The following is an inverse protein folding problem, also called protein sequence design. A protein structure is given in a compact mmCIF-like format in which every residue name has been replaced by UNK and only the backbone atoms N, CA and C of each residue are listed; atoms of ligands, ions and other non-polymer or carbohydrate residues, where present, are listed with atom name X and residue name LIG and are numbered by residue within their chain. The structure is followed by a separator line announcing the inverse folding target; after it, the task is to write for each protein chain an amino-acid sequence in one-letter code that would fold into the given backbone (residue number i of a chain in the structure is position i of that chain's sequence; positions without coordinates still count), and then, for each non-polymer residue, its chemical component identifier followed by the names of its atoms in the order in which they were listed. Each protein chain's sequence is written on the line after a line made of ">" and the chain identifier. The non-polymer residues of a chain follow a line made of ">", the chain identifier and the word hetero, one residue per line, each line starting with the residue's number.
data_IF_264636822848
#
_entry.id   IF_264636822848
#
_cell.length_a   1.000
_cell.length_b   1.000
_cell.length_c   1.000
_cell.angle_alpha   90.00
_cell.angle_beta   90.00
_cell.angle_gamma   90.00
#
_symmetry.space_group_name_H-M   'P 1'
#
loop_
_entity.id
_entity.type
_entity.pdbx_description
1 polymer ?
#
# COMPACT_ATOMS: atom_id res chain seq x y z
N UNK A 1 -9.34 9.74 -2.33
CA UNK A 1 -10.30 8.69 -2.48
C UNK A 1 -10.99 8.37 -3.77
N UNK A 2 -11.43 6.70 -4.29
CA UNK A 2 -11.74 6.31 -5.33
C UNK A 2 -13.48 5.74 -4.69
N UNK A 3 -13.75 5.88 -6.30
CA UNK A 3 -15.42 4.83 -5.88
C UNK A 3 -15.49 4.38 -6.81
N UNK A 4 -15.70 2.89 -6.54
CA UNK A 4 -15.97 1.82 -7.37
C UNK A 4 -17.20 1.57 -7.66
N UNK A 5 -17.76 1.61 -8.60
CA UNK A 5 -18.96 0.56 -8.92
C UNK A 5 -18.61 -0.70 -8.64
N UNK A 6 -20.01 -0.73 -9.00
CA UNK A 6 -20.39 -3.21 -9.25
C UNK A 6 -19.41 -3.69 -10.19
N UNK A 7 -18.74 -4.79 -9.28
CA UNK A 7 -17.77 -5.05 -10.23
C UNK A 7 -16.40 -4.67 -10.94
N UNK A 8 -16.54 -3.11 -10.87
CA UNK A 8 -14.86 -2.69 -10.98
C UNK A 8 -14.08 -2.71 -9.84
N UNK A 9 -12.99 -3.20 -10.46
CA UNK A 9 -11.75 -3.79 -9.92
C UNK A 9 -10.52 -2.62 -9.64
N UNK A 10 -10.02 -2.12 -8.16
CA UNK A 10 -8.43 -1.27 -8.39
C UNK A 10 -7.49 -1.62 -7.61
N UNK A 11 -6.56 -2.05 -8.34
CA UNK A 11 -5.13 -2.56 -7.16
C UNK A 11 -4.49 -1.43 -6.77
N UNK A 12 -3.83 -1.49 -5.55
CA UNK A 12 -3.51 -0.48 -5.19
C UNK A 12 -2.17 -1.11 -3.78
N UNK A 13 -1.51 -0.12 -3.91
CA UNK A 13 -0.42 -0.66 -3.00
C UNK A 13 -0.55 -0.51 -1.04
N UNK A 14 -0.20 -1.24 -0.93
CA UNK A 14 -0.79 -1.87 0.92
C UNK A 14 -0.59 -0.74 1.65
N UNK A 15 0.77 -0.23 1.32
CA UNK A 15 1.05 0.72 2.43
C UNK A 15 0.81 2.21 2.38
N UNK A 16 -0.13 2.53 0.76
CA UNK A 16 -0.71 3.36 0.44
C UNK A 16 -2.45 3.52 0.69
N UNK A 17 -2.94 1.94 1.17
CA UNK A 17 -4.77 1.75 1.62
C UNK A 17 -4.59 2.44 2.68
N UNK A 18 -5.45 3.36 3.22
CA UNK A 18 -5.94 3.45 4.38
C UNK A 18 -7.21 3.23 4.80
N UNK A 19 -8.34 3.05 4.15
CA UNK A 19 -9.42 2.72 4.60
C UNK A 19 -10.10 2.45 3.42
N UNK A 20 -11.27 1.78 3.03
CA UNK A 20 -12.20 1.22 2.40
C UNK A 20 -13.66 0.75 2.77
N UNK A 21 -14.73 0.78 2.25
CA UNK A 21 -15.92 0.70 2.39
C UNK A 21 -16.39 -1.08 2.71
N UNK A 22 -16.57 -1.34 4.19
CA UNK A 22 -17.25 -2.71 4.71
C UNK A 22 -17.86 -3.69 3.30
N UNK A 23 -17.43 -5.04 3.34
CA UNK A 23 -17.31 -5.66 2.53
C UNK A 23 -17.58 -5.62 1.14
N UNK A 24 -16.40 -4.83 0.66
CA UNK A 24 -16.05 -4.56 -0.60
C UNK A 24 -15.27 -6.40 -0.93
N UNK A 25 -15.08 -6.20 -1.99
CA UNK A 25 -13.94 -8.04 -2.78
C UNK A 25 -12.51 -6.95 -1.85
N UNK A 26 -11.98 -8.01 -1.37
CA UNK A 26 -10.58 -7.88 -1.06
C UNK A 26 -9.28 -9.01 -1.21
N UNK A 27 -8.36 -8.70 -2.12
CA UNK A 27 -7.48 -9.80 -2.36
C UNK A 27 -6.25 -9.54 -1.96
N UNK A 28 -5.47 -9.56 -1.11
CA UNK A 28 -3.95 -9.03 -1.28
C UNK A 28 -3.42 -10.16 -2.12
N UNK A 29 -1.92 -9.94 -2.67
CA UNK A 29 -1.40 -10.63 -3.52
C UNK A 29 0.48 -10.11 -3.72
N UNK A 30 1.14 -10.85 -3.90
CA UNK A 30 2.81 -10.36 -3.70
C UNK A 30 2.69 -9.51 -5.35
N UNK A 31 3.58 -9.15 -5.49
CA UNK A 31 3.60 -8.20 -7.22
C UNK A 31 5.17 -9.08 -7.88
N UNK A 32 4.95 -10.34 -8.41
CA UNK A 32 5.96 -10.90 -9.22
C UNK A 32 6.51 -11.90 -8.34
N UNK A 33 7.60 -12.39 -8.12
CA UNK A 33 7.85 -13.36 -7.79
C UNK A 33 8.72 -13.37 -6.18
N UNK A 34 9.08 -13.97 -5.01
CA UNK A 34 9.42 -13.83 -3.41
C UNK A 34 10.89 -12.27 -3.37
N UNK A 35 11.70 -12.29 -4.66
CA UNK A 35 12.64 -11.66 -5.07
C UNK A 35 12.22 -10.60 -5.31
N UNK A 36 11.25 -10.00 -6.00
CA UNK A 36 10.32 -8.96 -6.51
C UNK A 36 9.95 -8.30 -5.01
N UNK A 37 9.24 -9.02 -4.68
CA UNK A 37 8.35 -8.63 -2.79
C UNK A 37 9.72 -8.43 -2.07
N UNK A 38 11.04 -8.99 -2.18
CA UNK A 38 11.92 -8.40 -1.05
C UNK A 38 12.75 -7.26 -1.78
N UNK A 39 13.05 -6.97 -2.95
CA UNK A 39 13.74 -5.81 -3.71
C UNK A 39 13.10 -4.93 -3.43
N UNK A 40 11.73 -4.82 -3.42
CA UNK A 40 10.91 -3.30 -3.86
C UNK A 40 10.51 -2.44 -2.78
N UNK A 41 10.54 -3.44 -1.47
CA UNK A 41 10.61 -2.43 -0.11
C UNK A 41 9.03 -2.48 -0.23
N UNK A 42 8.27 -2.88 -0.95
CA UNK A 42 6.69 -2.83 -0.55
C UNK A 42 5.90 -4.09 -0.64
N UNK A 43 6.59 -5.07 -1.79
CA UNK A 43 5.69 -6.35 -1.68
C UNK A 43 4.83 -6.62 -2.15
N UNK A 44 3.73 -5.96 -1.36
CA UNK A 44 2.56 -6.81 -1.36
C UNK A 44 1.33 -5.50 -2.24
N UNK A 45 0.77 -6.01 -3.11
CA UNK A 45 -0.68 -5.00 -3.41
C UNK A 45 -2.33 -5.91 -3.16
N UNK A 46 -2.89 -5.05 -2.90
CA UNK A 46 -4.05 -5.26 -2.96
C UNK A 46 -5.20 -5.44 -4.02
N UNK A 47 -5.82 -5.66 -4.67
CA UNK A 47 -6.86 -5.98 -5.00
C UNK A 47 -8.49 -5.56 -4.39
N UNK A 48 -9.06 -4.44 -4.41
CA UNK A 48 -10.61 -4.20 -4.61
C UNK A 48 -11.75 -3.61 -5.42
N UNK A 49 -12.42 -4.82 -4.64
CA UNK A 49 -13.64 -5.12 -5.48
C UNK A 49 -14.84 -4.20 -5.47
N UNK A 50 -15.15 -3.62 -6.45
CA UNK A 50 -16.63 -2.37 -5.71
C UNK A 50 -17.71 -3.86 -5.58
N UNK A 51 -19.12 -2.67 -5.43
CA UNK A 51 -19.76 -1.55 -5.18
C UNK A 51 -18.67 -0.95 -3.69
N UNK A 52 -18.47 0.68 -3.96
CA UNK A 52 -17.84 0.83 -2.90
C UNK A 52 -16.93 1.96 -2.58
N UNK A 53 -16.25 2.13 -1.36
CA UNK A 53 -14.97 3.33 -1.75
C UNK A 53 -13.91 3.20 -1.00
N UNK A 54 -12.78 3.87 -1.76
CA UNK A 54 -11.71 3.30 -1.20
C UNK A 54 -10.56 4.87 -0.55
N UNK A 55 -9.95 4.73 0.47
CA UNK A 55 -9.23 6.25 0.70
C UNK A 55 -7.56 5.74 0.57
N UNK A 56 -6.95 6.51 0.20
CA UNK A 56 -5.42 6.28 0.13
C UNK A 56 -4.54 7.29 0.52
N UNK A 57 -3.37 7.40 1.16
CA UNK A 57 -2.65 8.45 1.19
C UNK A 57 -1.40 8.51 0.11
N UNK A 58 -0.87 9.69 -0.48
CA UNK A 58 0.30 9.90 -1.64
C UNK A 58 1.61 9.80 -0.81
N UNK A 59 1.89 9.82 0.68
CA UNK A 59 2.22 9.91 1.12
C UNK A 59 3.08 8.36 1.82
N UNK A 60 4.18 6.93 2.21
CA UNK A 60 3.79 5.85 3.01
C UNK A 60 4.74 6.99 4.23
N UNK A 61 4.79 6.62 5.40
CA UNK A 61 5.66 6.93 6.61
C UNK A 61 6.90 5.90 6.87
N UNK A 62 6.53 4.84 6.35
CA UNK A 62 7.50 4.03 5.98
C UNK A 62 8.79 4.55 5.13
N UNK A 63 8.46 4.68 3.80
CA UNK A 63 9.35 5.67 3.01
C UNK A 63 10.04 6.65 3.12
N UNK A 64 9.04 7.72 4.51
CA UNK A 64 9.79 8.79 4.82
C UNK A 64 10.91 8.06 5.91
N UNK A 65 10.37 7.14 6.93
CA UNK A 65 11.53 6.96 8.00
C UNK A 65 12.52 6.53 7.26
N UNK A 66 12.32 5.53 6.23
CA UNK A 66 13.59 5.07 5.45
C UNK A 66 14.58 6.67 4.68
N UNK A 67 13.74 7.21 3.75
CA UNK A 67 14.30 8.23 3.55
C UNK A 67 15.12 8.97 5.15
N UNK A 68 14.91 9.13 6.02
CA UNK A 68 15.14 10.44 7.25
C UNK A 68 16.37 9.63 7.93
N UNK A 69 16.15 8.49 8.28
CA UNK A 69 16.75 7.27 9.20
C UNK A 69 17.93 7.81 9.01
N UNK A 70 19.46 7.34 7.62
CA UNK A 70 20.14 7.57 7.79
C UNK A 70 20.89 8.82 7.33
N UNK A 71 20.08 10.20 7.83
CA UNK A 71 20.15 11.40 7.67
C UNK A 71 20.18 11.99 9.55
N UNK A 72 20.01 10.97 10.27
CA UNK A 72 19.46 11.35 12.02
C UNK A 72 21.09 10.86 12.17
N UNK A 73 21.37 12.46 13.38
CA UNK A 73 22.90 12.41 13.70
C UNK A 73 22.62 10.73 14.34
N UNK A 74 23.64 10.17 14.24
CA UNK A 74 23.89 8.70 15.09
C UNK A 74 24.62 8.92 16.22
N UNK A 75 24.60 9.09 17.62
CA UNK A 75 25.03 9.36 19.00
C UNK A 75 26.31 8.11 18.91
N UNK A 76 27.71 8.97 18.46
CA UNK A 76 28.66 8.00 18.68
C UNK A 76 29.46 8.25 19.90
N UNK A 77 29.01 6.86 20.98
CA UNK A 77 29.79 6.61 21.79
C UNK A 77 31.43 6.83 21.96
#
# INVERSE_FOLDING_TARGET
>A
EITLEAGQTYTVDTGHLVAFTDKMGFQVHGIGGIKSTLFSGEGLVVDLTGPGRLMMQTRSADAFISWLSPKLPTKKE
#
